data_IF_020663911519
#
_entry.id   IF_020663911519
#
_cell.length_a   1.000
_cell.length_b   1.000
_cell.length_c   1.000
_cell.angle_alpha   90.00
_cell.angle_beta   90.00
_cell.angle_gamma   90.00
#
_symmetry.space_group_name_H-M   'P 1'
#
loop_
_entity.id
_entity.type
_entity.pdbx_description
1 polymer ?
#
# COMPACT_ATOMS: atom_id res chain seq x y z
N UNK A 1 -32.95 -17.00 -6.81
CA UNK A 1 -33.01 -17.37 -5.28
C UNK A 1 -31.47 -16.81 -4.81
N UNK A 2 -31.70 -15.71 -4.30
CA UNK A 2 -30.39 -14.81 -3.43
C UNK A 2 -29.91 -16.11 -2.33
N UNK A 3 -28.65 -16.34 -2.76
CA UNK A 3 -27.91 -17.00 -1.42
C UNK A 3 -27.93 -16.10 -0.64
N UNK A 4 -28.50 -17.05 0.67
CA UNK A 4 -27.95 -16.13 2.09
C UNK A 4 -26.34 -16.58 2.49
N UNK A 5 -25.76 -14.86 2.54
CA UNK A 5 -24.51 -15.01 2.54
C UNK A 5 -24.08 -16.15 3.92
N UNK A 6 -23.25 -16.79 3.49
CA UNK A 6 -22.36 -18.11 4.49
C UNK A 6 -22.21 -16.95 5.61
N UNK A 7 -23.18 -17.20 6.70
CA UNK A 7 -22.27 -16.29 8.01
C UNK A 7 -20.41 -17.14 7.85
N UNK A 8 -20.07 -15.72 7.97
CA UNK A 8 -18.26 -16.37 8.00
C UNK A 8 -18.58 -16.79 9.67
N UNK A 9 -18.06 -17.93 10.33
CA UNK A 9 -17.67 -18.66 11.50
C UNK A 9 -16.73 -17.82 11.87
N UNK A 10 -17.25 -17.01 12.54
CA UNK A 10 -15.71 -15.57 12.72
C UNK A 10 -16.01 -16.23 13.99
N UNK A 11 -14.83 -17.06 14.18
CA UNK A 11 -14.21 -17.58 15.51
C UNK A 11 -13.36 -16.28 15.86
N UNK A 12 -13.58 -16.02 17.54
CA UNK A 12 -13.39 -14.90 18.02
C UNK A 12 -11.62 -14.71 17.55
N UNK A 13 -11.08 -13.13 17.04
CA UNK A 13 -9.80 -12.97 16.75
C UNK A 13 -9.03 -13.12 17.43
N UNK A 14 -8.01 -14.64 17.35
CA UNK A 14 -7.07 -14.86 18.16
C UNK A 14 -5.97 -14.04 17.93
N UNK A 15 -5.43 -13.41 19.04
CA UNK A 15 -4.01 -12.27 19.21
C UNK A 15 -3.41 -13.19 18.18
N UNK A 16 -2.41 -12.18 17.46
CA UNK A 16 -1.49 -13.01 16.64
C UNK A 16 0.04 -13.66 17.21
N UNK A 17 0.24 -14.92 17.21
CA UNK A 17 1.30 -15.57 18.13
C UNK A 17 2.60 -14.79 18.08
N UNK A 18 3.36 -14.99 19.05
CA UNK A 18 4.51 -13.93 19.30
C UNK A 18 5.29 -14.46 18.17
N UNK A 19 5.30 -15.39 17.32
CA UNK A 19 6.42 -16.06 16.06
C UNK A 19 5.50 -15.06 14.84
N UNK A 20 3.86 -14.98 14.47
CA UNK A 20 3.77 -14.22 13.72
C UNK A 20 3.88 -12.93 13.91
N UNK A 21 3.51 -12.16 15.33
CA UNK A 21 4.32 -11.31 15.16
C UNK A 21 5.55 -10.80 14.44
N UNK A 22 6.62 -11.39 15.17
CA UNK A 22 7.59 -11.39 14.42
C UNK A 22 8.06 -11.69 13.09
N UNK A 23 7.37 -12.41 12.22
CA UNK A 23 7.28 -12.34 10.86
C UNK A 23 6.90 -11.27 10.51
N UNK A 24 5.92 -10.90 11.19
CA UNK A 24 5.19 -9.72 10.48
C UNK A 24 6.46 -8.39 10.33
N UNK A 25 6.76 -8.25 11.94
CA UNK A 25 7.58 -6.96 12.05
C UNK A 25 9.04 -7.01 11.05
N UNK A 26 9.77 -8.46 10.80
CA UNK A 26 10.31 -8.87 9.98
C UNK A 26 10.17 -8.35 8.03
N UNK A 27 8.87 -8.74 8.07
CA UNK A 27 8.28 -8.36 6.88
C UNK A 27 8.12 -7.08 7.13
N UNK A 28 7.48 -5.96 7.62
CA UNK A 28 7.46 -4.30 7.62
C UNK A 28 8.70 -4.43 7.60
N UNK A 29 10.13 -4.52 8.23
CA UNK A 29 11.16 -3.60 8.08
C UNK A 29 11.52 -4.16 6.85
N UNK A 30 11.36 -5.22 6.23
CA UNK A 30 12.07 -5.45 5.14
C UNK A 30 11.33 -4.40 3.98
N UNK A 31 9.66 -4.18 4.26
CA UNK A 31 9.20 -3.14 2.92
C UNK A 31 9.93 -1.44 3.44
N UNK A 32 9.96 -1.44 5.01
CA UNK A 32 10.96 -0.19 5.29
C UNK A 32 12.07 0.08 4.66
N UNK A 33 12.69 -1.02 4.64
CA UNK A 33 14.54 -0.94 4.03
C UNK A 33 14.04 -0.81 2.78
N UNK A 34 13.58 -1.40 1.93
CA UNK A 34 13.18 -0.88 0.19
C UNK A 34 12.40 0.51 0.27
N UNK A 35 11.82 0.63 0.94
CA UNK A 35 11.20 2.24 0.99
C UNK A 35 12.58 2.93 0.65
N UNK A 36 13.33 2.75 1.49
CA UNK A 36 14.55 3.91 1.43
C UNK A 36 15.57 3.20 0.76
N UNK A 37 16.17 1.80 0.41
CA UNK A 37 16.39 1.82 -1.14
C UNK A 37 15.86 2.38 -2.69
N UNK A 38 14.53 2.81 -2.43
CA UNK A 38 13.78 2.91 -3.82
C UNK A 38 14.45 4.16 -3.71
N UNK A 39 13.97 5.20 -2.71
CA UNK A 39 14.32 7.20 -3.03
C UNK A 39 16.19 7.04 -2.84
N UNK A 40 16.68 6.32 -2.19
CA UNK A 40 17.93 6.80 -2.06
C UNK A 40 19.42 5.71 -2.66
N UNK A 41 19.12 4.79 -3.47
CA UNK A 41 19.85 3.68 -3.54
C UNK A 41 19.90 3.84 -4.91
N UNK A 42 20.75 4.02 -6.26
CA UNK A 42 21.13 3.51 -7.25
C UNK A 42 22.03 2.07 -7.91
N UNK A 43 22.69 1.99 -6.47
CA UNK A 43 23.32 0.47 -6.44
C UNK A 43 23.80 0.10 -5.44
N UNK A 44 24.32 -0.82 -4.93
CA UNK A 44 24.34 -1.78 -3.79
C UNK A 44 23.62 -2.35 -3.11
N UNK A 45 22.76 -2.61 -3.16
CA UNK A 45 20.97 -2.57 -2.66
C UNK A 45 21.38 -3.20 -1.14
N UNK A 46 21.95 -4.13 -0.72
CA UNK A 46 22.38 -5.07 0.20
C UNK A 46 22.90 -4.65 1.20
N UNK A 47 23.95 -3.52 0.83
CA UNK A 47 25.25 -2.69 1.67
C UNK A 47 25.94 -4.06 1.48
N UNK A 48 26.56 -4.77 0.47
CA UNK A 48 27.89 -5.82 0.90
C UNK A 48 29.22 -4.83 0.82
N UNK A 49 28.91 -3.84 0.32
CA UNK A 49 30.17 -3.11 0.48
C UNK A 49 29.64 -1.86 1.59
N UNK A 50 30.78 -1.22 2.12
CA UNK A 50 30.68 -0.14 2.76
C UNK A 50 29.73 1.19 2.05
N UNK A 51 28.70 1.91 2.76
CA UNK A 51 28.01 2.76 1.66
C UNK A 51 28.84 4.23 1.41
N UNK A 52 29.27 4.36 0.21
CA UNK A 52 29.98 5.38 -0.35
C UNK A 52 28.53 6.76 -1.36
N UNK A 53 29.24 7.87 -1.40
CA UNK A 53 28.32 8.55 -1.99
C UNK A 53 27.73 8.00 -3.49
N UNK A 54 28.58 7.58 -4.27
CA UNK A 54 28.36 7.01 -5.50
C UNK A 54 27.58 5.90 -5.83
N UNK A 55 26.91 5.02 -4.07
CA UNK A 55 25.96 4.48 -4.68
C UNK A 55 24.89 4.78 -4.38
N UNK A 56 24.58 6.88 -4.03
CA UNK A 56 23.12 6.93 -4.34
C UNK A 56 22.88 7.62 -5.03
N UNK A 57 21.41 7.85 -5.42
CA UNK A 57 21.05 8.89 -6.18
C UNK A 57 21.64 10.59 -6.31
N UNK A 58 22.11 10.72 -7.44
CA UNK A 58 22.37 12.05 -7.35
C UNK A 58 20.80 13.01 -7.36
N UNK A 59 19.70 13.01 -7.68
CA UNK A 59 18.64 13.72 -6.91
C UNK A 59 17.86 12.54 -6.20
N UNK A 60 17.30 13.02 -5.10
CA UNK A 60 16.63 12.37 -3.90
C UNK A 60 15.29 12.93 -4.11
N UNK A 61 14.15 11.48 -5.33
CA UNK A 61 13.01 12.28 -5.33
C UNK A 61 12.29 11.04 -4.83
N UNK A 62 11.01 11.33 -3.71
CA UNK A 62 10.38 10.24 -3.25
C UNK A 62 9.77 10.84 -2.17
N UNK A 63 8.65 9.97 -1.00
CA UNK A 63 8.43 10.66 -0.30
C UNK A 63 8.10 9.46 0.75
N UNK A 64 9.03 10.00 2.14
CA UNK A 64 9.35 9.11 2.69
C UNK A 64 8.19 8.85 4.13
N UNK A 65 7.36 10.41 4.38
CA UNK A 65 6.57 9.95 5.59
C UNK A 65 5.41 8.95 5.60
N UNK A 66 4.51 8.72 4.54
CA UNK A 66 3.38 7.93 4.53
C UNK A 66 3.96 6.29 4.29
N UNK A 67 5.32 6.61 3.91
CA UNK A 67 5.86 4.79 3.50
C UNK A 67 5.24 3.82 4.54
N UNK A 68 5.55 4.39 5.95
CA UNK A 68 5.96 3.54 6.55
C UNK A 68 4.48 3.22 7.42
N UNK A 69 3.54 3.98 6.85
CA UNK A 69 1.96 3.58 7.08
C UNK A 69 1.54 2.81 6.42
N UNK A 70 1.67 3.27 5.54
CA UNK A 70 0.91 2.37 4.05
C UNK A 70 1.72 0.76 4.43
N UNK A 71 2.92 0.91 3.97
CA UNK A 71 3.51 -1.03 4.46
C UNK A 71 2.87 -1.64 5.95
N UNK A 72 3.29 -0.75 6.93
CA UNK A 72 2.47 -1.15 8.26
C UNK A 72 0.84 -1.81 8.23
N UNK A 73 0.08 -0.87 7.37
CA UNK A 73 -1.04 -1.32 6.95
C UNK A 73 -1.56 -2.57 5.92
N UNK A 74 -0.33 -2.46 4.88
CA UNK A 74 -0.52 -3.66 3.81
C UNK A 74 -0.43 -5.34 4.64
N UNK A 75 0.62 -5.03 5.26
CA UNK A 75 0.72 -6.52 6.26
C UNK A 75 -0.07 -6.77 6.79
N UNK A 76 -0.61 -5.85 7.91
CA UNK A 76 -1.57 -6.42 8.32
C UNK A 76 -2.58 -7.00 7.67
N UNK A 77 -3.23 -5.97 6.37
CA UNK A 77 -3.90 -7.09 5.73
C UNK A 77 -3.61 -7.95 5.14
N UNK A 78 -2.32 -8.63 4.44
CA UNK A 78 -1.71 -9.90 4.64
C UNK A 78 -1.92 -10.57 5.07
N UNK A 79 -1.85 -10.25 6.64
CA UNK A 79 -2.75 -11.13 7.77
C UNK A 79 -3.95 -11.90 7.54
N UNK A 80 -4.53 -10.58 7.27
CA UNK A 80 -6.28 -10.65 7.42
C UNK A 80 -6.85 -11.89 6.07
N UNK A 81 -6.03 -11.44 4.92
CA UNK A 81 -6.34 -12.18 3.82
C UNK A 81 -6.14 -13.33 4.07
N UNK A 82 -4.36 -13.17 4.21
CA UNK A 82 -4.02 -15.54 4.60
C UNK A 82 -4.83 -16.44 5.55
N UNK A 83 -5.52 -15.10 6.82
CA UNK A 83 -6.04 -15.86 7.52
C UNK A 83 -7.46 -16.26 7.49
N UNK A 84 -8.27 -15.67 6.76
CA UNK A 84 -9.56 -15.46 6.58
C UNK A 84 -10.23 -15.58 5.01
N UNK A 85 -9.33 -15.89 3.94
CA UNK A 85 -9.18 -16.06 2.94
C UNK A 85 -10.16 -14.63 1.89
N UNK A 86 -9.74 -13.27 2.92
CA UNK A 86 -11.16 -12.54 2.04
C UNK A 86 -10.48 -12.07 0.28
N UNK A 87 -11.45 -11.65 -0.04
CA UNK A 87 -11.08 -11.06 -0.98
C UNK A 87 -10.97 -9.62 -0.97
N UNK A 88 -9.73 -8.84 -1.34
CA UNK A 88 -9.45 -7.49 -0.49
C UNK A 88 -8.59 -6.85 -1.43
N UNK A 89 -8.90 -5.64 -1.86
CA UNK A 89 -8.40 -4.99 -2.57
C UNK A 89 -7.74 -3.67 -1.56
N UNK A 90 -6.31 -2.42 -2.05
CA UNK A 90 -5.50 -1.58 -0.98
C UNK A 90 -5.54 -0.11 -2.32
N UNK A 91 -6.40 0.89 -1.42
CA UNK A 91 -6.55 2.09 -2.02
C UNK A 91 -5.67 2.78 -0.93
N UNK A 92 -4.31 3.85 -1.97
CA UNK A 92 -3.75 4.54 -1.06
C UNK A 92 -4.12 5.58 -1.42
N UNK A 93 -5.03 6.70 -0.43
CA UNK A 93 -5.04 7.73 -0.74
C UNK A 93 -3.93 8.81 -0.24
N UNK A 94 -2.19 8.56 0.49
CA UNK A 94 -1.75 9.39 0.21
C UNK A 94 -0.59 8.34 -0.65
N UNK A 95 -1.16 8.45 -1.76
CA UNK A 95 -0.30 7.93 -3.33
C UNK A 95 0.75 8.18 -2.97
N UNK A 96 1.39 9.53 -3.31
CA UNK A 96 2.67 10.03 -3.03
C UNK A 96 3.67 9.20 -1.91
N UNK A 97 3.15 8.38 -0.92
CA UNK A 97 3.78 7.64 -0.57
C UNK A 97 4.42 6.05 -0.93
N UNK A 98 4.18 5.58 -2.56
CA UNK A 98 4.67 4.60 -2.96
C UNK A 98 5.27 3.83 -2.65
N UNK A 99 6.69 4.13 -2.04
CA UNK A 99 7.35 3.00 -1.43
C UNK A 99 6.70 2.01 -0.80
N UNK A 100 5.86 2.81 0.19
CA UNK A 100 5.05 2.06 0.73
C UNK A 100 4.16 0.58 0.10
N UNK A 101 3.70 0.71 -0.94
CA UNK A 101 2.57 0.16 -1.48
C UNK A 101 3.96 -1.17 -2.46
N UNK A 102 4.67 -0.68 -3.50
CA UNK A 102 5.75 -1.12 -4.07
C UNK A 102 6.22 -2.30 -3.14
N UNK A 103 7.07 -1.76 -1.87
CA UNK A 103 7.65 -2.89 -1.41
C UNK A 103 6.69 -4.11 -0.96
N UNK A 104 5.61 -4.14 -0.43
CA UNK A 104 4.92 -5.26 -0.28
C UNK A 104 4.84 -6.08 -1.58
N UNK A 105 3.96 -5.15 -2.40
CA UNK A 105 3.95 -5.99 -3.82
C UNK A 105 5.52 -6.78 -4.23
N UNK A 106 6.48 -5.91 -4.08
CA UNK A 106 7.79 -6.94 -4.71
C UNK A 106 8.11 -8.14 -3.69
N UNK A 107 7.65 -8.06 -2.66
CA UNK A 107 8.50 -9.08 -1.62
C UNK A 107 6.77 -10.19 -1.41
N UNK A 108 5.89 -9.68 -2.19
CA UNK A 108 4.91 -10.57 -2.21
C UNK A 108 5.34 -11.61 -3.74
N UNK A 109 6.37 -11.04 -4.78
CA UNK A 109 6.30 -11.97 -6.00
C UNK A 109 5.61 -11.49 -7.24
N UNK A 110 4.51 -10.56 -6.93
CA UNK A 110 3.86 -10.46 -7.98
C UNK A 110 4.64 -8.89 -9.22
N UNK A 111 5.18 -8.31 -8.27
CA UNK A 111 6.14 -7.24 -9.17
C UNK A 111 7.03 -7.78 -10.12
N UNK A 112 7.67 -9.35 -9.77
CA UNK A 112 8.45 -9.84 -10.72
C UNK A 112 7.90 -10.56 -11.53
N UNK A 113 6.65 -10.98 -11.03
CA UNK A 113 5.85 -12.05 -12.24
C UNK A 113 5.45 -11.24 -13.80
N UNK A 114 5.08 -9.75 -13.32
CA UNK A 114 4.80 -9.09 -14.22
C UNK A 114 6.15 -8.12 -14.93
N UNK A 115 6.93 -7.50 -14.17
CA UNK A 115 8.50 -7.21 -14.34
C UNK A 115 9.58 -8.36 -14.27
N UNK A 116 9.74 -9.09 -15.11
CA UNK A 116 10.89 -10.17 -14.65
C UNK A 116 12.51 -9.70 -14.81
N UNK A 117 13.09 -8.23 -15.35
CA UNK A 117 14.01 -7.70 -15.08
C UNK A 117 14.19 -7.48 -13.52
N UNK A 118 13.42 -6.94 -12.53
CA UNK A 118 13.20 -7.21 -11.26
C UNK A 118 13.03 -8.02 -10.51
N UNK A 119 14.01 -9.18 -10.86
CA UNK A 119 13.13 -10.42 -9.51
C UNK A 119 13.61 -10.45 -8.38
N UNK A 120 13.54 -11.30 -7.58
CA UNK A 120 13.69 -11.44 -6.11
C UNK A 120 15.20 -11.75 -5.75
N UNK A 121 16.37 -11.23 -6.35
CA UNK A 121 17.67 -11.52 -6.26
C UNK A 121 18.10 -10.00 -6.20
N UNK A 122 19.56 -10.02 -5.92
CA UNK A 122 20.41 -8.95 -5.67
C UNK A 122 20.25 -7.57 -7.05
N UNK A 123 20.57 -8.00 -8.08
CA UNK A 123 20.80 -7.39 -9.25
C UNK A 123 18.98 -6.77 -9.50
N UNK A 124 17.82 -8.04 -9.25
CA UNK A 124 16.63 -7.23 -9.35
C UNK A 124 16.47 -5.89 -8.36
N UNK A 125 16.94 -6.41 -6.83
CA UNK A 125 16.81 -5.34 -6.20
C UNK A 125 17.10 -4.41 -6.73
N UNK A 126 18.56 -4.32 -7.23
CA UNK A 126 19.64 -3.24 -7.69
C UNK A 126 19.02 -2.35 -8.51
N UNK A 127 18.02 -3.29 -9.81
CA UNK A 127 17.06 -2.44 -10.62
C UNK A 127 15.90 -2.32 -10.05
N UNK A 128 15.33 -2.83 -9.09
CA UNK A 128 13.91 -2.09 -8.42
C UNK A 128 14.20 -0.35 -7.96
N UNK A 129 15.47 -0.42 -7.02
CA UNK A 129 15.68 0.33 -6.15
C UNK A 129 16.13 1.74 -7.22
N UNK A 130 17.06 1.32 -8.29
CA UNK A 130 17.28 2.54 -8.96
C UNK A 130 16.35 3.21 -10.42
N UNK A 131 15.50 2.38 -10.53
CA UNK A 131 14.08 2.95 -11.65
C UNK A 131 13.42 3.98 -10.93
N UNK A 132 13.07 4.28 -9.53
CA UNK A 132 11.99 4.54 -8.44
C UNK A 132 12.59 5.79 -9.01
N UNK A 133 10.97 6.97 -8.92
CA UNK A 133 11.60 8.20 -9.78
C UNK A 133 12.84 8.58 -10.37
N UNK A 134 13.36 7.77 -11.59
CA UNK A 134 14.51 7.49 -12.21
C UNK A 134 14.14 8.10 -13.67
N UNK A 135 14.81 9.11 -14.80
CA UNK A 135 14.50 9.18 -15.87
C UNK A 135 14.21 8.17 -16.62
N UNK A 136 13.36 8.10 -17.35
CA UNK A 136 12.93 7.43 -18.06
C UNK A 136 12.65 5.94 -17.36
N UNK A 137 11.87 6.07 -16.32
CA UNK A 137 11.46 4.83 -15.56
C UNK A 137 10.33 5.24 -14.59
N UNK A 138 9.44 4.29 -13.96
CA UNK A 138 8.26 5.01 -13.15
C UNK A 138 8.25 6.23 -11.98
N UNK A 139 7.48 7.03 -12.00
CA UNK A 139 7.03 7.81 -10.90
C UNK A 139 7.42 7.73 -9.81
N UNK A 140 6.80 8.64 -8.94
CA UNK A 140 7.15 8.67 -7.33
C UNK A 140 5.32 8.48 -6.72
N UNK A 141 4.27 8.01 -7.30
CA UNK A 141 3.20 7.63 -6.22
C UNK A 141 2.68 6.34 -7.29
N UNK A 142 1.97 5.66 -6.48
CA UNK A 142 1.03 4.69 -6.81
C UNK A 142 0.22 4.20 -7.87
N UNK A 143 1.41 4.67 -9.42
CA UNK A 143 0.89 4.71 -10.60
C UNK A 143 0.29 3.56 -11.52
N UNK A 144 -0.44 3.89 -12.17
CA UNK A 144 -1.15 2.51 -13.32
C UNK A 144 -0.35 1.51 -13.49
N UNK A 145 1.01 1.55 -13.61
CA UNK A 145 2.12 0.85 -13.54
C UNK A 145 2.08 -0.37 -12.14
N UNK A 146 1.97 0.32 -11.43
CA UNK A 146 2.40 -0.35 -10.43
C UNK A 146 1.06 -1.70 -10.28
N UNK A 147 1.31 -3.05 -9.76
CA UNK A 147 0.19 -3.99 -9.79
C UNK A 147 -0.64 -4.14 -8.79
N UNK A 148 -1.69 -4.21 -8.91
CA UNK A 148 -3.03 -4.37 -8.00
C UNK A 148 -3.74 -2.46 -7.59
N UNK A 149 -2.69 -1.50 -8.11
CA UNK A 149 -3.57 -0.15 -7.93
C UNK A 149 -4.63 0.27 -9.25
N UNK A 150 -5.51 0.65 -8.12
CA UNK A 150 -6.46 0.97 -9.01
C UNK A 150 -6.80 2.81 -8.93
N UNK A 151 -5.88 3.42 -7.93
CA UNK A 151 -6.19 5.20 -6.87
C UNK A 151 -4.38 5.20 -7.02
N UNK A 152 -4.91 6.30 -8.19
CA UNK A 152 -2.95 6.76 -7.73
C UNK A 152 -2.39 7.58 -6.80
N UNK A 153 -3.76 8.79 -6.13
CA UNK A 153 -3.02 9.09 -4.62
C UNK A 153 -2.08 10.30 -4.84
N UNK A 154 -2.41 11.00 -6.26
CA UNK A 154 -1.50 11.92 -6.78
C UNK A 154 -2.29 12.89 -6.39
N UNK A 155 -3.38 13.73 -6.95
CA UNK A 155 -4.44 14.26 -6.67
C UNK A 155 -5.12 13.76 -5.50
N UNK A 156 -5.25 14.55 -4.30
CA UNK A 156 -5.70 14.41 -3.08
C UNK A 156 -7.29 13.99 -3.33
N UNK A 157 -7.65 13.39 -2.74
CA UNK A 157 -9.50 14.03 -2.44
C UNK A 157 -10.32 12.12 -2.71
N UNK A 158 -9.99 11.76 -3.80
CA UNK A 158 -10.91 10.27 -4.01
C UNK A 158 -10.83 9.55 -3.61
N UNK A 159 -10.05 9.08 -2.83
CA UNK A 159 -9.42 7.89 -1.92
C UNK A 159 -10.74 6.94 -1.68
N UNK A 160 -11.85 7.67 -0.47
CA UNK A 160 -13.33 6.86 0.04
C UNK A 160 -14.18 6.88 -1.16
N UNK A 161 -14.12 7.89 -2.26
CA UNK A 161 -15.12 7.76 -3.42
C UNK A 161 -14.73 6.89 -4.24
N UNK A 162 -13.82 6.42 -4.54
CA UNK A 162 -12.97 5.14 -5.09
C UNK A 162 -13.65 3.78 -4.72
N UNK A 163 -13.12 4.03 -3.26
CA UNK A 163 -13.12 2.73 -2.31
C UNK A 163 -14.79 2.41 -2.09
N UNK A 164 -15.17 3.15 -1.65
CA UNK A 164 -16.74 3.07 -1.68
C UNK A 164 -17.72 2.41 -3.60
N UNK A 165 -17.16 2.71 -4.58
CA UNK A 165 -17.28 2.62 -6.15
C UNK A 165 -17.20 1.40 -6.48
N UNK A 166 -15.92 1.35 -5.86
CA UNK A 166 -15.20 -0.30 -6.18
C UNK A 166 -15.90 -1.72 -5.36
N UNK A 167 -16.93 -1.33 -4.44
CA UNK A 167 -17.37 -2.12 -3.40
C UNK A 167 -19.36 -2.25 -4.72
N UNK A 168 -19.69 -1.60 -5.15
CA UNK A 168 -20.70 -1.34 -5.10
C UNK A 168 -21.05 -3.03 -6.05
N UNK A 169 -22.16 -3.60 -5.98
CA UNK A 169 -22.13 -4.81 -6.27
C UNK A 169 -21.11 -5.56 -6.61
N UNK A 170 -20.64 -5.50 -5.50
CA UNK A 170 -19.50 -6.26 -4.90
C UNK A 170 -19.43 -7.29 -3.55
N UNK A 171 -20.12 -7.81 -3.45
CA UNK A 171 -20.89 -8.18 -1.71
C UNK A 171 -19.81 -8.80 -1.14
N UNK A 172 -18.58 -9.55 -1.85
CA UNK A 172 -17.23 -10.06 -0.78
C UNK A 172 -16.50 -9.40 -0.90
N UNK A 173 -16.08 -8.41 -1.88
CA UNK A 173 -15.37 -7.52 -1.50
C UNK A 173 -15.15 -6.49 -0.45
N UNK A 174 -13.82 -6.54 0.20
CA UNK A 174 -13.30 -5.21 0.65
C UNK A 174 -12.20 -4.33 0.63
N UNK A 175 -12.77 -3.02 0.21
CA UNK A 175 -11.72 -2.20 0.22
C UNK A 175 -11.28 -1.56 1.45
N UNK A 176 -9.75 -2.03 1.74
CA UNK A 176 -8.92 -1.50 2.72
C UNK A 176 -8.19 0.44 2.09
N UNK A 177 -8.93 1.55 2.47
CA UNK A 177 -8.74 2.28 1.98
C UNK A 177 -8.04 3.02 3.22
N UNK A 178 -6.60 3.56 2.86
CA UNK A 178 -5.46 4.47 3.83
C UNK A 178 -6.02 5.78 3.03
N UNK A 179 -6.66 6.87 4.36
CA UNK A 179 -6.58 7.97 4.16
C UNK A 179 -5.61 9.06 4.77
N UNK A 180 -4.93 10.11 4.11
CA UNK A 180 -3.98 10.49 4.56
C UNK A 180 -4.88 11.70 5.43
N UNK A 181 -4.66 12.05 6.91
CA UNK A 181 -5.41 13.19 7.53
C UNK A 181 -5.11 14.72 6.56
N UNK A 182 -4.21 14.79 6.24
CA UNK A 182 -4.39 16.03 5.65
C UNK A 182 -5.25 15.69 3.85
N UNK A 183 -5.06 15.05 3.28
CA UNK A 183 -5.89 14.57 2.43
C UNK A 183 -7.73 14.71 3.11
N UNK A 184 -7.41 14.30 4.22
CA UNK A 184 -8.87 14.21 4.59
C UNK A 184 -9.64 16.43 4.76
N UNK A 185 -8.37 17.13 4.97
CA UNK A 185 -9.08 18.34 4.87
C UNK A 185 -9.26 18.71 3.55
N UNK A 186 -9.41 18.03 2.40
CA UNK A 186 -9.84 18.32 1.16
C UNK A 186 -11.77 17.74 1.21
N UNK A 187 -12.38 19.14 0.10
CA UNK A 187 -13.37 18.76 0.03
C UNK A 187 -14.45 17.59 -0.13
N UNK A 188 -13.67 16.95 -1.52
CA UNK A 188 -14.41 15.52 -1.99
C UNK A 188 -13.75 14.78 -0.93
N UNK A 189 -13.05 14.84 0.00
CA UNK A 189 -12.42 13.09 0.74
C UNK A 189 -13.69 13.53 2.06
N UNK A 190 -13.84 15.13 2.34
CA UNK A 190 -15.16 15.33 3.30
C UNK A 190 -16.21 14.86 3.22
N UNK A 191 -16.83 14.95 1.97
CA UNK A 191 -18.14 14.24 1.60
C UNK A 191 -18.14 12.59 1.62
N UNK A 192 -17.14 12.47 0.96
CA UNK A 192 -17.10 11.08 0.68
C UNK A 192 -17.43 9.95 1.96
N UNK A 193 -17.13 10.63 2.95
CA UNK A 193 -17.71 10.21 4.59
C UNK A 193 -19.05 9.80 4.41
N UNK A 194 -20.20 10.10 3.86
CA UNK A 194 -21.72 10.06 3.88
C UNK A 194 -21.15 8.94 2.59
N UNK A 195 -20.80 8.29 1.90
CA UNK A 195 -21.19 7.21 1.18
C UNK A 195 -21.60 5.73 1.91
N UNK A 196 -21.01 5.70 3.02
CA UNK A 196 -21.76 4.80 3.89
C UNK A 196 -23.20 4.37 3.71
N UNK A 197 -23.81 6.07 3.33
CA UNK A 197 -25.37 5.62 3.47
C UNK A 197 -25.52 5.44 1.78
N UNK A 198 -24.91 5.17 1.20
CA UNK A 198 -25.91 4.87 -0.27
C UNK A 198 -25.57 3.45 -0.49
N UNK A 199 -24.76 2.63 0.25
CA UNK A 199 -24.55 0.78 0.31
C UNK A 199 -25.53 0.19 1.00
N UNK A 200 -25.89 -0.92 0.29
CA UNK A 200 -26.46 -1.77 0.84
C UNK A 200 -25.16 -2.87 1.24
N UNK A 201 -25.27 -3.59 2.13
CA UNK A 201 -24.59 -4.72 2.77
C UNK A 201 -24.99 -6.15 2.21
N UNK A 202 -26.08 -6.22 1.89
CA UNK A 202 -27.14 -7.48 1.39
C UNK A 202 -26.06 -7.63 -0.47
N UNK A 203 -25.93 -6.50 -1.04
CA UNK A 203 -25.94 -6.60 -2.15
C UNK A 203 -24.23 -6.62 -2.78
N UNK A 204 -24.11 -5.10 -2.03
CA UNK A 204 -22.55 -4.21 -1.96
C UNK A 204 -21.42 -4.67 -0.79
N UNK A 205 -20.37 -4.57 -1.13
CA UNK A 205 -19.02 -4.86 -0.41
C UNK A 205 -18.70 -4.01 0.91
N UNK A 206 -17.62 -4.07 1.28
CA UNK A 206 -17.70 -3.45 2.76
C UNK A 206 -16.25 -2.17 2.25
N UNK A 207 -16.22 -1.48 2.45
CA UNK A 207 -15.00 -0.33 2.59
C UNK A 207 -14.39 -0.36 4.00
N UNK A 208 -13.49 -0.67 4.42
CA UNK A 208 -12.61 -0.43 5.62
C UNK A 208 -11.48 1.03 5.28
N UNK A 209 -12.00 1.96 5.50
CA UNK A 209 -11.43 3.55 6.10
C UNK A 209 -10.52 3.39 7.46
N UNK A 210 -9.13 3.54 7.02
CA UNK A 210 -8.14 3.87 7.69
C UNK A 210 -7.32 5.26 7.85
N UNK A 211 -7.39 6.02 8.57
CA UNK A 211 -7.10 7.09 8.85
C UNK A 211 -5.59 7.51 9.47
N UNK A 212 -4.81 7.27 8.49
CA UNK A 212 -3.32 7.54 8.66
C UNK A 212 -3.07 9.21 9.23
N UNK A 213 -3.41 9.15 10.68
CA UNK A 213 -3.02 10.29 11.65
C UNK A 213 -2.18 10.26 11.85
N UNK A 214 -1.27 10.82 10.76
CA UNK A 214 0.70 10.77 11.28
C UNK A 214 0.77 11.96 11.55
N UNK A 215 0.16 13.05 11.51
CA UNK A 215 -0.20 14.70 12.19
C UNK A 215 0.07 15.54 11.67
N UNK A 216 0.98 15.33 10.47
CA UNK A 216 1.19 16.65 9.33
C UNK A 216 1.34 16.30 8.01
N UNK A 217 0.62 17.23 7.67
CA UNK A 217 1.04 17.23 5.34
C UNK A 217 2.32 18.18 5.16
N UNK A 218 2.59 18.66 4.18
CA UNK A 218 3.84 18.95 3.93
C UNK A 218 4.64 19.59 5.12
N UNK A 219 3.86 20.60 5.37
CA UNK A 219 4.63 21.99 6.72
C UNK A 219 3.45 22.20 7.56
N UNK A 220 2.34 21.69 7.70
CA UNK A 220 1.71 21.75 8.62
C UNK A 220 1.42 20.63 9.23
N UNK A 221 0.87 20.91 11.02
CA UNK A 221 -0.36 20.03 11.11
C UNK A 221 -1.53 20.03 10.74
#
# INVERSE_FOLDING_TARGET
MVQTPIQPNFSPLSAPTEDELRLMDAYWRACNYLAVGMIYLRSNPLLKKPLQPEHVKHRLLGHWGASPALSFTYVHCNRLIKKYDLDMIFVAGPGHGAPGVLGPVYLEGTYSEIYPDKGEDVEGMGRFFKQFSFPGYIGSHVTPETPGSVHEGGELGYSVSHAYGAVLDNPDLIVTCVVGDGEAETGPLATAWHSNKFINPARDGAVLPILNLNGYKIANP
#
